data_IF_130308901774
#
_entry.id   IF_130308901774
#
_cell.length_a   1.000
_cell.length_b   1.000
_cell.length_c   1.000
_cell.angle_alpha   90.00
_cell.angle_beta   90.00
_cell.angle_gamma   90.00
#
_symmetry.space_group_name_H-M   'P 1'
#
loop_
_entity.id
_entity.type
_entity.pdbx_description
1 polymer ?
#
# COMPACT_ATOMS: atom_id res chain seq x y z
N UNK A 1 31.25 9.16 23.24
CA UNK A 1 30.31 10.43 22.22
C UNK A 1 29.01 9.62 22.63
N UNK A 2 28.43 11.37 22.95
CA UNK A 2 26.89 10.68 23.08
C UNK A 2 26.20 9.96 22.31
N UNK A 3 25.08 9.14 22.33
CA UNK A 3 24.28 8.78 21.19
C UNK A 3 23.90 9.77 20.53
N UNK A 4 24.27 9.96 19.06
CA UNK A 4 22.97 10.64 18.81
C UNK A 4 21.50 10.30 18.71
N UNK A 5 20.71 10.76 19.52
CA UNK A 5 18.97 11.03 19.64
C UNK A 5 18.61 10.61 17.73
N UNK A 6 19.22 9.34 17.28
CA UNK A 6 18.31 9.65 15.67
C UNK A 6 16.93 9.65 15.38
N UNK A 7 16.14 9.27 17.18
CA UNK A 7 14.69 9.13 16.95
C UNK A 7 14.49 9.33 18.16
N UNK A 8 13.27 10.24 18.34
CA UNK A 8 12.43 10.50 19.62
C UNK A 8 12.19 9.07 19.69
N UNK A 9 11.27 9.30 21.17
CA UNK A 9 10.17 8.83 21.64
C UNK A 9 9.30 8.58 21.37
N UNK A 10 8.32 7.36 20.87
CA UNK A 10 7.22 7.18 20.36
C UNK A 10 6.27 7.87 20.93
N UNK A 11 5.19 9.00 20.28
CA UNK A 11 4.36 9.72 21.07
C UNK A 11 3.09 8.79 21.47
N UNK A 12 2.87 9.68 22.91
CA UNK A 12 1.76 8.78 24.04
C UNK A 12 1.03 8.25 22.97
N UNK A 13 -0.13 7.20 23.35
CA UNK A 13 -1.36 7.20 22.90
C UNK A 13 -2.20 7.70 23.58
N UNK A 14 -3.16 8.56 22.79
CA UNK A 14 -4.27 9.44 23.18
C UNK A 14 -5.27 8.83 22.42
N UNK A 15 -6.50 8.14 23.28
CA UNK A 15 -7.80 7.89 22.21
C UNK A 15 -8.45 8.78 21.90
N UNK A 16 -8.78 9.56 20.71
CA UNK A 16 -9.56 10.07 19.99
C UNK A 16 -11.21 9.57 19.96
N UNK A 17 -11.84 10.42 20.35
CA UNK A 17 -13.66 9.83 20.11
C UNK A 17 -13.37 9.05 18.77
N UNK A 18 -14.47 8.12 18.96
CA UNK A 18 -14.78 7.47 17.21
C UNK A 18 -15.38 8.60 16.41
N UNK A 19 -14.25 8.94 15.49
CA UNK A 19 -15.11 9.84 14.22
C UNK A 19 -16.19 8.48 13.89
N UNK A 20 -17.29 9.04 14.07
CA UNK A 20 -18.62 8.22 12.95
C UNK A 20 -18.66 8.50 11.72
N UNK A 21 -18.85 7.19 11.02
CA UNK A 21 -18.77 7.19 9.78
C UNK A 21 -20.38 7.45 9.10
N UNK A 22 -20.70 7.52 8.07
CA UNK A 22 -22.10 7.94 7.56
C UNK A 22 -22.38 6.53 7.09
N UNK A 23 -23.61 6.62 7.36
CA UNK A 23 -24.56 5.47 5.96
C UNK A 23 -24.27 5.31 4.86
N UNK A 24 -23.80 4.26 4.32
CA UNK A 24 -23.79 3.97 2.99
C UNK A 24 -24.67 3.24 2.39
N UNK A 25 -24.82 3.09 1.38
CA UNK A 25 -25.25 2.28 -0.35
C UNK A 25 -24.17 1.84 -0.86
N UNK A 26 -24.13 0.36 -0.69
CA UNK A 26 -23.70 -0.72 -1.36
C UNK A 26 -24.40 -0.78 -2.97
N UNK A 27 -23.68 -0.13 -4.07
CA UNK A 27 -23.80 -1.02 -5.83
C UNK A 27 -23.71 -2.33 -5.57
N UNK A 28 -25.14 -3.01 -6.05
CA UNK A 28 -25.09 -4.63 -6.32
C UNK A 28 -25.47 -4.55 -7.82
N UNK A 29 -25.79 -3.83 -8.53
CA UNK A 29 -25.70 -3.82 -9.89
C UNK A 29 -25.00 -4.68 -10.47
N UNK A 30 -25.02 -5.52 -11.52
CA UNK A 30 -23.85 -6.49 -11.46
C UNK A 30 -22.33 -5.99 -12.60
N UNK A 31 -22.83 -4.68 -13.52
CA UNK A 31 -22.34 -3.51 -13.71
C UNK A 31 -21.11 -2.60 -12.98
N UNK A 32 -21.55 -2.81 -11.75
CA UNK A 32 -20.72 -2.08 -10.85
C UNK A 32 -20.41 -2.87 -10.10
N UNK A 33 -20.97 -4.13 -9.52
CA UNK A 33 -20.39 -4.52 -8.61
C UNK A 33 -19.40 -5.81 -9.32
N UNK A 34 -17.96 -5.84 -9.45
CA UNK A 34 -17.02 -6.85 -9.53
C UNK A 34 -16.88 -7.93 -9.42
N UNK A 35 -17.50 -7.90 -8.14
CA UNK A 35 -17.10 -9.31 -7.30
C UNK A 35 -16.91 -10.61 -8.27
N UNK A 36 -17.94 -10.82 -8.79
CA UNK A 36 -18.04 -11.68 -9.69
C UNK A 36 -16.83 -12.36 -10.46
N UNK A 37 -15.85 -11.66 -10.67
CA UNK A 37 -14.22 -11.70 -11.25
C UNK A 37 -14.08 -12.61 -10.70
N UNK A 38 -14.24 -12.93 -9.40
CA UNK A 38 -13.94 -14.24 -8.52
C UNK A 38 -13.46 -15.16 -9.28
N UNK A 39 -14.83 -15.45 -10.42
CA UNK A 39 -15.11 -17.07 -10.79
C UNK A 39 -13.94 -16.52 -12.27
N UNK A 40 -13.63 -15.86 -12.59
CA UNK A 40 -12.59 -16.05 -13.83
C UNK A 40 -11.25 -16.67 -13.65
N UNK A 41 -11.09 -17.19 -14.51
CA UNK A 41 -9.46 -17.88 -14.57
C UNK A 41 -8.90 -17.27 -14.82
N UNK A 42 -7.57 -17.76 -13.46
CA UNK A 42 -6.67 -16.76 -12.77
C UNK A 42 -6.86 -15.85 -12.89
N UNK A 43 -7.85 -15.37 -11.66
CA UNK A 43 -8.27 -14.40 -11.02
C UNK A 43 -7.44 -14.80 -9.52
N UNK A 44 -7.16 -16.27 -8.89
CA UNK A 44 -6.64 -16.61 -7.61
C UNK A 44 -5.02 -16.66 -8.01
N UNK A 45 -4.45 -16.98 -9.16
CA UNK A 45 -3.39 -16.74 -9.80
C UNK A 45 -2.61 -15.50 -9.47
N UNK A 46 -3.36 -13.95 -9.66
CA UNK A 46 -2.91 -12.82 -9.65
C UNK A 46 -2.95 -12.39 -8.11
N UNK A 47 -4.29 -12.98 -7.39
CA UNK A 47 -4.44 -12.67 -5.75
C UNK A 47 -2.82 -13.34 -5.17
N UNK A 48 -2.37 -14.30 -5.67
CA UNK A 48 -1.45 -15.01 -5.33
C UNK A 48 0.16 -14.38 -5.60
N UNK A 49 -0.03 -13.17 -6.38
CA UNK A 49 1.26 -12.37 -7.05
C UNK A 49 1.37 -11.34 -6.26
N UNK A 50 2.89 -11.10 -6.30
CA UNK A 50 3.16 -9.45 -5.86
C UNK A 50 2.28 -8.78 -6.66
N UNK A 51 1.52 -8.56 -7.48
CA UNK A 51 0.68 -7.86 -8.15
C UNK A 51 -0.84 -7.63 -7.13
N UNK A 52 -1.08 -8.39 -6.36
CA UNK A 52 -1.86 -8.39 -5.09
C UNK A 52 -1.94 -7.15 -4.18
N UNK A 53 -0.74 -6.55 -4.02
CA UNK A 53 -0.53 -5.34 -2.96
C UNK A 53 -1.40 -4.04 -3.61
N UNK A 54 -1.53 -3.97 -5.15
CA UNK A 54 -2.10 -3.28 -5.80
C UNK A 54 -3.64 -3.68 -5.70
N UNK A 55 -4.56 -4.40 -5.61
CA UNK A 55 -5.76 -4.88 -5.50
C UNK A 55 -6.80 -4.77 -4.40
N UNK A 56 -6.35 -3.23 -3.67
CA UNK A 56 -6.44 -2.78 -2.40
C UNK A 56 -8.39 -2.76 -2.35
N UNK A 57 -8.66 -2.71 -3.75
CA UNK A 57 -10.30 -2.71 -3.87
C UNK A 57 -10.87 -3.88 -3.69
N UNK A 58 -10.15 -4.92 -3.91
CA UNK A 58 -10.60 -6.19 -3.33
C UNK A 58 -11.10 -6.66 -1.66
N UNK A 59 -10.39 -6.83 -0.99
CA UNK A 59 -10.19 -6.53 0.32
C UNK A 59 -11.32 -5.55 0.76
N UNK A 60 -11.64 -3.95 0.34
CA UNK A 60 -12.24 -2.69 0.92
C UNK A 60 -13.70 -3.32 0.40
N UNK A 61 -13.90 -3.92 -0.70
CA UNK A 61 -15.29 -4.62 -0.95
C UNK A 61 -15.92 -5.62 -0.47
N UNK A 62 -14.91 -6.22 0.01
CA UNK A 62 -15.56 -7.00 0.89
C UNK A 62 -15.71 -6.80 2.70
N UNK A 63 -15.31 -5.77 2.72
CA UNK A 63 -15.37 -5.41 4.13
C UNK A 63 -16.76 -4.38 4.06
N UNK A 64 -16.49 -3.52 3.03
CA UNK A 64 -17.88 -2.71 3.35
C UNK A 64 -18.90 -3.10 2.61
N UNK A 65 -19.26 -4.48 1.95
CA UNK A 65 -20.33 -5.43 1.79
C UNK A 65 -20.78 -6.01 3.13
N UNK A 66 -20.07 -5.98 3.86
CA UNK A 66 -20.40 -6.62 5.53
C UNK A 66 -21.18 -5.87 6.52
N UNK A 67 -20.00 -4.64 6.09
CA UNK A 67 -19.91 -3.51 7.19
C UNK A 67 -21.70 -3.00 8.09
N UNK A 68 -21.63 -2.91 9.15
CA UNK A 68 -22.93 -2.23 10.04
C UNK A 68 -23.51 -1.40 9.41
N UNK A 69 -22.81 0.04 9.16
CA UNK A 69 -23.00 1.44 8.14
C UNK A 69 -23.68 0.82 7.04
N UNK A 70 -23.94 -0.30 6.24
CA UNK A 70 -24.72 -0.53 5.13
C UNK A 70 -26.20 -0.26 5.14
N UNK A 71 -26.71 0.25 4.07
CA UNK A 71 -27.79 0.60 4.04
C UNK A 71 -28.47 -0.48 2.58
N UNK A 72 -29.42 -1.23 2.54
CA UNK A 72 -30.19 -1.73 1.71
C UNK A 72 -31.20 -0.40 0.94
N UNK A 73 -31.51 0.89 1.58
CA UNK A 73 -32.22 1.31 1.48
C UNK A 73 -31.45 2.67 0.64
N UNK A 74 -31.45 3.13 0.06
CA UNK A 74 -30.27 4.24 -0.85
C UNK A 74 -31.31 5.59 -0.57
N UNK A 75 -32.36 5.69 0.17
CA UNK A 75 -32.90 7.16 0.37
C UNK A 75 -31.97 7.56 1.86
N UNK A 76 -31.87 6.42 2.48
CA UNK A 76 -31.21 6.86 4.07
C UNK A 76 -29.75 6.92 3.83
N UNK A 77 -29.00 6.74 2.67
CA UNK A 77 -27.46 6.68 2.25
C UNK A 77 -27.09 7.74 2.04
N UNK A 78 -26.35 8.38 2.74
CA UNK A 78 -25.24 9.84 2.50
C UNK A 78 -23.56 9.35 1.79
N UNK A 79 -23.56 8.05 1.33
CA UNK A 79 -22.18 7.94 0.95
C UNK A 79 -22.90 6.74 0.12
N UNK A 80 -22.89 6.22 -1.22
CA UNK A 80 -22.30 5.76 -2.14
C UNK A 80 -21.02 4.75 -2.66
N UNK A 81 -21.24 3.62 -2.46
CA UNK A 81 -20.00 3.11 -2.45
C UNK A 81 -20.30 2.32 -3.89
N UNK A 82 -19.25 2.35 -4.87
CA UNK A 82 -18.87 1.69 -6.43
C UNK A 82 -17.93 1.25 -6.50
N UNK A 83 -18.60 -0.46 -6.14
CA UNK A 83 -18.10 -1.66 -5.70
C UNK A 83 -17.09 -1.98 -7.48
N UNK A 84 -16.06 -1.11 -8.21
CA UNK A 84 -15.82 -1.65 -9.19
C UNK A 84 -14.02 -1.90 -8.99
N UNK A 85 -14.06 -2.91 -9.60
CA UNK A 85 -12.46 -3.60 -9.60
C UNK A 85 -11.44 -3.04 -10.16
N UNK A 86 -10.93 -1.90 -10.63
CA UNK A 86 -10.65 -1.49 -12.04
C UNK A 86 -8.97 -2.02 -12.32
N UNK A 87 -8.34 -2.03 -10.96
CA UNK A 87 -6.79 -2.33 -11.40
C UNK A 87 -6.69 -4.08 -11.60
N UNK A 88 -7.94 -4.67 -10.60
CA UNK A 88 -7.93 -6.43 -10.59
C UNK A 88 -8.29 -6.84 -12.30
N UNK A 89 -9.69 -5.53 -12.58
CA UNK A 89 -10.16 -5.79 -13.92
C UNK A 89 -9.29 -5.77 -15.10
N UNK A 90 -8.18 -4.77 -15.05
CA UNK A 90 -7.48 -4.70 -15.68
C UNK A 90 -5.94 -5.87 -16.12
N UNK A 91 -5.75 -6.21 -15.00
CA UNK A 91 -4.32 -7.39 -14.75
C UNK A 91 -5.26 -8.69 -14.84
N UNK A 92 -6.50 -8.81 -15.18
CA UNK A 92 -6.90 -10.43 -15.53
C UNK A 92 -6.73 -10.32 -16.78
N UNK A 93 -7.51 -9.27 -17.44
CA UNK A 93 -7.85 -9.03 -18.94
C UNK A 93 -8.74 -9.51 -19.30
N UNK A 94 -9.30 -10.44 -20.25
CA UNK A 94 -10.39 -10.69 -20.36
C UNK A 94 -11.24 -12.03 -19.73
N UNK A 95 -12.52 -11.44 -19.57
CA UNK A 95 -13.22 -12.86 -18.94
C UNK A 95 -14.65 -12.66 -19.32
N UNK A 96 -14.71 -14.33 -19.44
CA UNK A 96 -16.50 -14.47 -20.11
C UNK A 96 -16.72 -13.58 -21.37
N UNK A 97 -15.74 -13.66 -22.16
CA UNK A 97 -16.05 -12.88 -23.69
C UNK A 97 -16.25 -11.31 -23.46
N UNK A 98 -15.57 -10.53 -22.25
CA UNK A 98 -15.83 -8.56 -21.55
C UNK A 98 -14.08 -9.00 -21.92
N UNK A 99 -13.88 -8.00 -22.29
CA UNK A 99 -12.23 -7.17 -21.75
C UNK A 99 -12.51 -5.79 -20.41
N UNK A 100 -11.38 -5.33 -20.29
CA UNK A 100 -11.21 -4.56 -19.21
C UNK A 100 -12.40 -3.43 -19.50
N UNK A 101 -11.83 -2.99 -20.43
CA UNK A 101 -12.40 -1.68 -21.41
C UNK A 101 -13.88 -1.67 -21.60
N UNK A 102 -14.47 -2.94 -22.18
CA UNK A 102 -15.99 -3.27 -22.07
C UNK A 102 -16.41 -3.42 -20.87
N UNK A 103 -16.06 -3.68 -19.76
CA UNK A 103 -16.86 -3.72 -18.12
C UNK A 103 -16.45 -2.02 -17.87
N UNK A 104 -15.15 -1.46 -17.92
CA UNK A 104 -15.50 -0.30 -17.45
C UNK A 104 -16.14 0.41 -18.14
N UNK A 105 -16.44 0.46 -19.46
CA UNK A 105 -17.35 0.94 -20.32
C UNK A 105 -19.21 0.86 -19.70
N UNK A 106 -19.67 -0.61 -19.37
CA UNK A 106 -20.73 -0.68 -18.67
C UNK A 106 -20.92 -0.09 -17.50
N UNK A 107 -19.72 -0.55 -17.17
CA UNK A 107 -19.64 0.37 -15.17
C UNK A 107 -20.52 1.77 -15.14
N UNK A 108 -19.77 2.70 -16.34
CA UNK A 108 -19.86 4.16 -16.33
C UNK A 108 -21.44 4.19 -16.83
N UNK A 109 -22.05 3.68 -17.81
CA UNK A 109 -23.10 3.60 -18.34
C UNK A 109 -24.43 3.35 -17.38
N UNK A 110 -23.98 2.18 -16.66
CA UNK A 110 -25.03 1.92 -15.63
C UNK A 110 -24.94 3.39 -14.12
N UNK A 111 -23.61 3.92 -14.07
CA UNK A 111 -23.84 4.50 -13.00
C UNK A 111 -24.43 5.85 -13.74
N UNK A 112 -24.54 6.27 -14.64
CA UNK A 112 -24.42 7.52 -15.26
C UNK A 112 -26.11 7.52 -15.83
N UNK A 113 -27.01 6.56 -15.32
CA UNK A 113 -28.62 6.08 -15.00
C UNK A 113 -28.49 5.93 -14.01
N UNK A 114 -27.93 5.88 -12.84
CA UNK A 114 -28.23 5.91 -11.67
C UNK A 114 -28.97 7.33 -11.40
N UNK A 115 -29.89 7.36 -10.79
CA UNK A 115 -30.54 8.42 -10.19
C UNK A 115 -29.92 9.41 -9.03
N UNK A 116 -29.45 8.19 -8.38
CA UNK A 116 -28.52 8.50 -6.68
C UNK A 116 -27.58 9.67 -7.92
N UNK A 117 -26.52 8.98 -8.17
CA UNK A 117 -25.51 9.61 -9.02
C UNK A 117 -25.76 10.92 -10.09
N UNK A 118 -26.48 10.51 -10.90
CA UNK A 118 -26.99 12.20 -11.24
C UNK A 118 -27.63 13.07 -10.34
N UNK A 119 -28.25 12.66 -8.95
CA UNK A 119 -28.83 13.86 -8.48
C UNK A 119 -27.56 14.43 -7.59
N UNK A 120 -27.14 13.99 -7.43
CA UNK A 120 -25.41 14.31 -6.40
C UNK A 120 -24.39 14.84 -7.43
N UNK A 121 -24.32 14.73 -8.78
CA UNK A 121 -23.34 14.47 -9.64
C UNK A 121 -22.27 13.70 -9.53
N UNK A 122 -22.01 12.89 -8.79
CA UNK A 122 -21.15 11.81 -7.92
C UNK A 122 -20.22 12.32 -6.71
N UNK A 123 -20.79 13.54 -6.29
CA UNK A 123 -20.56 13.86 -5.01
C UNK A 123 -20.10 13.24 -3.71
N UNK A 124 -21.16 12.26 -3.54
CA UNK A 124 -21.47 11.95 -2.70
C UNK A 124 -21.07 10.22 -2.63
N UNK A 125 -20.13 9.65 -4.23
CA UNK A 125 -20.23 8.54 -4.78
C UNK A 125 -18.96 8.03 -3.88
N UNK A 126 -18.29 6.99 -4.15
CA UNK A 126 -17.21 6.70 -3.62
C UNK A 126 -16.48 5.62 -4.23
N UNK A 127 -15.26 5.09 -4.56
CA UNK A 127 -14.82 3.64 -4.58
C UNK A 127 -13.06 3.52 -4.60
N UNK A 128 -12.65 2.50 -5.09
CA UNK A 128 -11.10 2.05 -4.44
C UNK A 128 -10.75 1.87 -5.75
N UNK A 129 -9.10 3.04 -6.04
CA UNK A 129 -8.85 2.36 -7.08
C UNK A 129 -7.37 2.74 -6.54
N UNK A 130 -6.45 1.48 -7.34
CA UNK A 130 -5.03 1.64 -7.37
C UNK A 130 -4.00 2.11 -7.90
N UNK A 131 -4.61 3.05 -9.41
CA UNK A 131 -3.96 3.21 -10.54
C UNK A 131 -2.97 4.26 -10.18
N UNK A 132 -2.71 4.65 -9.19
CA UNK A 132 -2.12 6.19 -9.03
C UNK A 132 -0.78 5.96 -8.97
N UNK A 133 -0.18 4.95 -10.05
CA UNK A 133 1.61 4.88 -9.46
C UNK A 133 2.00 5.27 -11.13
N UNK A 134 0.94 5.40 -12.10
CA UNK A 134 1.68 5.06 -13.54
C UNK A 134 1.90 7.24 -14.21
N UNK A 135 3.27 6.57 -14.73
CA UNK A 135 4.15 7.61 -15.35
C UNK A 135 3.48 8.63 -16.44
N UNK A 136 3.92 9.23 -16.86
CA UNK A 136 3.36 10.23 -18.24
C UNK A 136 3.08 9.12 -19.34
N UNK A 137 3.89 8.40 -19.74
CA UNK A 137 3.62 7.51 -20.83
C UNK A 137 2.06 6.61 -20.67
N UNK A 138 2.15 6.01 -18.77
CA UNK A 138 0.71 5.61 -19.13
C UNK A 138 -0.18 6.57 -18.50
N UNK A 139 -0.32 7.96 -19.15
CA UNK A 139 -1.63 8.88 -18.62
C UNK A 139 -1.62 8.51 -19.72
N UNK A 140 -1.32 8.46 -21.05
CA UNK A 140 -2.45 7.44 -21.97
C UNK A 140 -2.87 6.41 -21.90
N UNK A 141 -1.75 5.41 -21.72
CA UNK A 141 -2.96 4.22 -20.91
C UNK A 141 -3.81 4.33 -20.36
N UNK A 142 -3.66 5.24 -19.02
CA UNK A 142 -4.64 5.66 -18.02
C UNK A 142 -6.15 6.31 -18.81
N UNK A 143 -6.00 6.83 -19.82
CA UNK A 143 -6.79 7.63 -20.70
C UNK A 143 -7.37 6.25 -21.83
N UNK A 144 -6.76 5.66 -21.99
CA UNK A 144 -7.27 4.33 -22.89
C UNK A 144 -8.15 3.12 -21.58
N UNK A 145 -7.38 2.95 -20.91
CA UNK A 145 -7.80 2.46 -19.99
C UNK A 145 -8.86 2.09 -19.25
N UNK A 146 -9.45 3.42 -18.95
CA UNK A 146 -10.33 3.60 -17.79
C UNK A 146 -11.75 3.83 -18.61
N UNK A 147 -11.67 4.22 -20.18
CA UNK A 147 -12.71 3.79 -21.21
C UNK A 147 -13.71 5.37 -20.96
N UNK A 148 -15.03 5.25 -20.37
CA UNK A 148 -15.58 6.32 -19.71
C UNK A 148 -15.10 7.25 -18.77
N UNK A 149 -14.17 6.71 -17.69
CA UNK A 149 -13.64 7.06 -16.68
C UNK A 149 -12.64 7.64 -17.24
N UNK A 150 -12.64 7.67 -18.39
CA UNK A 150 -11.24 9.04 -18.87
C UNK A 150 -11.83 10.07 -19.14
N UNK A 151 -10.96 11.37 -19.15
CA UNK A 151 -11.34 12.71 -18.81
C UNK A 151 -11.51 13.21 -20.27
N UNK A 152 -11.41 12.57 -21.09
CA UNK A 152 -11.66 12.88 -22.86
C UNK A 152 -12.68 12.08 -23.33
N UNK A 153 -13.28 11.00 -23.43
CA UNK A 153 -13.99 10.91 -24.26
C UNK A 153 -15.74 10.36 -23.71
N UNK A 154 -16.04 11.05 -23.29
CA UNK A 154 -17.79 11.60 -22.78
C UNK A 154 -18.70 12.17 -21.79
N UNK A 155 -19.72 11.70 -21.86
CA UNK A 155 -20.38 12.79 -20.70
C UNK A 155 -20.41 11.85 -19.37
N UNK A 156 -20.23 10.50 -18.91
CA UNK A 156 -20.11 10.26 -17.71
C UNK A 156 -18.51 10.61 -17.66
N UNK A 157 -17.25 10.74 -17.94
CA UNK A 157 -15.77 11.74 -17.73
C UNK A 157 -16.33 13.00 -17.19
N UNK A 158 -17.22 14.07 -17.51
CA UNK A 158 -17.77 15.33 -17.13
C UNK A 158 -18.31 15.13 -16.37
N UNK A 159 -18.87 14.53 -15.97
CA UNK A 159 -19.99 14.35 -14.95
C UNK A 159 -19.15 13.49 -13.51
N UNK A 160 -17.93 12.77 -13.77
CA UNK A 160 -17.30 12.28 -13.07
C UNK A 160 -15.81 12.59 -13.26
N UNK A 161 -15.46 13.71 -12.94
CA UNK A 161 -14.05 13.80 -12.58
C UNK A 161 -13.54 13.20 -11.43
N UNK A 162 -12.10 12.23 -11.41
CA UNK A 162 -11.84 11.56 -10.29
C UNK A 162 -11.67 12.84 -9.00
N UNK A 163 -11.80 14.01 -9.21
CA UNK A 163 -12.09 14.82 -8.02
C UNK A 163 -13.48 14.79 -7.07
N UNK A 164 -14.00 13.78 -7.77
CA UNK A 164 -15.72 13.65 -6.90
C UNK A 164 -15.50 12.61 -6.59
N UNK A 165 -14.97 11.57 -7.05
CA UNK A 165 -14.71 10.17 -6.65
C UNK A 165 -13.83 10.10 -5.35
N UNK A 166 -13.87 9.69 -4.34
CA UNK A 166 -13.17 9.68 -3.11
C UNK A 166 -12.59 8.53 -3.80
N UNK A 167 -11.57 8.97 -4.67
CA UNK A 167 -10.59 7.13 -4.64
C UNK A 167 -9.63 7.02 -4.03
N UNK A 168 -9.56 5.57 -3.23
CA UNK A 168 -8.49 5.08 -2.92
C UNK A 168 -6.94 5.18 -3.43
N UNK A 169 -6.63 6.73 -3.54
CA UNK A 169 -5.31 7.39 -4.16
C UNK A 169 -4.08 6.47 -3.25
N UNK A 170 -3.74 5.60 -3.32
CA UNK A 170 -2.02 5.31 -3.18
C UNK A 170 -1.08 6.10 -3.74
N UNK A 171 -0.98 7.44 -3.37
CA UNK A 171 0.21 8.10 -3.91
C UNK A 171 0.25 9.80 -3.16
N UNK A 172 1.59 9.83 -3.01
CA UNK A 172 2.51 11.55 -3.31
C UNK A 172 2.34 11.91 -4.47
N UNK A 173 3.02 11.39 -5.31
CA UNK A 173 3.19 11.98 -6.35
C UNK A 173 1.87 12.79 -7.03
N UNK A 174 1.10 11.41 -7.15
CA UNK A 174 -0.05 11.84 -8.33
C UNK A 174 -1.10 12.26 -7.38
N UNK A 175 -0.70 12.58 -6.28
CA UNK A 175 -1.99 13.64 -5.33
C UNK A 175 -1.29 14.92 -5.77
N UNK A 176 0.13 15.08 -6.24
CA UNK A 176 0.64 16.46 -6.52
C UNK A 176 0.06 16.82 -8.29
N UNK A 177 -0.18 15.67 -8.75
CA UNK A 177 -0.18 15.84 -9.94
C UNK A 177 -1.81 16.13 -10.52
N UNK A 178 -2.84 15.55 -9.23
CA UNK A 178 -3.89 15.83 -9.57
C UNK A 178 -4.69 16.87 -9.02
N UNK A 179 -3.82 17.46 -7.95
CA UNK A 179 -3.99 18.73 -7.92
C UNK A 179 -3.78 19.94 -8.63
N UNK A 180 -2.67 19.70 -9.93
CA UNK A 180 -1.99 20.37 -10.58
C UNK A 180 -3.18 20.22 -11.89
N UNK A 181 -3.68 19.31 -11.95
CA UNK A 181 -3.96 19.11 -13.49
C UNK A 181 -5.97 19.64 -13.39
N UNK A 182 -6.18 19.29 -12.01
CA UNK A 182 -8.21 19.82 -12.34
C UNK A 182 -8.28 20.42 -11.25
N UNK A 183 -7.94 20.98 -10.33
CA UNK A 183 -8.59 21.97 -9.42
C UNK A 183 -9.43 21.08 -8.48
N UNK A 184 -8.96 19.48 -8.27
CA UNK A 184 -9.53 18.61 -8.22
C UNK A 184 -9.59 18.41 -6.40
N UNK A 185 -11.15 17.90 -6.13
CA UNK A 185 -11.72 17.41 -5.10
C UNK A 185 -10.23 17.45 -3.91
N UNK A 186 -10.45 18.46 -2.68
CA UNK A 186 -9.69 18.35 -1.75
C UNK A 186 -9.80 17.24 -1.06
N UNK A 187 -10.29 16.46 -1.08
CA UNK A 187 -10.74 15.06 -0.53
C UNK A 187 -10.55 14.24 -1.37
N UNK A 188 -9.13 13.02 -0.74
CA UNK A 188 -8.66 12.29 -1.33
C UNK A 188 -8.24 11.13 -0.18
N UNK A 189 -9.26 10.21 0.06
CA UNK A 189 -8.62 9.37 1.05
C UNK A 189 -6.88 8.26 0.89
N UNK A 190 -6.42 8.27 1.07
CA UNK A 190 -5.14 7.39 1.18
C UNK A 190 -5.41 6.33 1.58
N UNK A 191 -5.91 4.53 1.30
CA UNK A 191 -5.75 3.67 1.60
C UNK A 191 -4.57 2.71 1.82
N UNK A 192 -4.77 1.63 2.43
CA UNK A 192 -3.63 0.72 2.99
C UNK A 192 -3.50 -0.26 0.74
N UNK A 193 -2.04 -0.61 0.57
CA UNK A 193 -1.79 -1.42 -0.08
C UNK A 193 -2.28 -2.69 0.54
N UNK A 194 -2.62 -3.75 -0.38
CA UNK A 194 -2.96 -4.84 0.20
C UNK A 194 -1.91 -5.65 0.94
N UNK A 195 -1.96 -5.90 1.97
CA UNK A 195 -0.11 -6.64 2.43
C UNK A 195 -0.42 -8.41 2.07
N UNK A 196 0.88 -9.13 1.89
CA UNK A 196 0.97 -10.11 1.44
C UNK A 196 0.52 -11.38 2.56
N UNK A 197 -0.42 -12.22 2.11
CA UNK A 197 -1.21 -13.30 3.23
C UNK A 197 0.11 -13.88 3.88
N UNK A 198 1.39 -14.27 3.23
CA UNK A 198 2.77 -14.98 4.31
C UNK A 198 3.01 -14.13 5.41
N UNK A 199 2.50 -12.85 5.45
CA UNK A 199 2.92 -12.12 6.37
C UNK A 199 2.24 -12.10 7.48
N UNK A 200 0.80 -12.18 6.80
CA UNK A 200 -0.27 -11.97 7.68
C UNK A 200 -0.08 -13.26 8.79
N UNK A 201 -0.39 -14.47 8.07
CA UNK A 201 0.18 -15.94 8.32
C UNK A 201 1.22 -15.79 9.94
N UNK A 202 2.78 -15.64 9.22
CA UNK A 202 3.62 -15.51 10.00
C UNK A 202 3.65 -14.60 11.42
N UNK A 203 2.56 -13.72 11.16
CA UNK A 203 2.46 -13.19 12.53
C UNK A 203 1.30 -13.62 13.55
N UNK A 204 0.01 -14.53 12.50
CA UNK A 204 -0.77 -14.82 13.43
C UNK A 204 -0.29 -15.32 14.73
N UNK A 205 0.49 -16.21 14.55
CA UNK A 205 1.05 -16.57 15.63
C UNK A 205 2.05 -16.38 17.21
N UNK A 206 1.93 -14.78 16.91
CA UNK A 206 3.24 -14.01 17.55
C UNK A 206 2.58 -12.68 18.43
N UNK A 207 3.00 -13.20 19.54
CA UNK A 207 2.77 -11.72 20.35
C UNK A 207 3.77 -10.60 20.35
N UNK A 208 3.75 -9.65 21.52
CA UNK A 208 4.67 -8.66 21.70
C UNK A 208 5.65 -9.23 22.66
N UNK A 209 5.46 -10.30 23.08
CA UNK A 209 6.52 -11.25 23.41
C UNK A 209 7.38 -12.14 22.67
N UNK A 210 7.39 -11.70 21.42
CA UNK A 210 7.76 -12.94 21.20
C UNK A 210 9.17 -12.83 20.87
N UNK A 211 10.43 -13.16 21.45
CA UNK A 211 12.09 -13.34 20.71
C UNK A 211 12.02 -12.99 19.25
N UNK A 212 12.01 -12.06 18.72
CA UNK A 212 13.05 -12.00 17.14
C UNK A 212 13.96 -12.37 16.93
N UNK A 213 14.76 -13.38 16.17
CA UNK A 213 16.13 -13.70 15.78
C UNK A 213 16.82 -12.63 14.91
N UNK A 214 15.98 -11.68 14.37
CA UNK A 214 17.18 -10.45 13.38
C UNK A 214 16.36 -9.53 14.01
N UNK A 215 17.86 -8.22 13.89
CA UNK A 215 17.67 -7.22 14.21
C UNK A 215 16.93 -6.60 12.87
N UNK A 216 17.33 -6.51 11.96
CA UNK A 216 17.16 -5.72 10.75
C UNK A 216 16.72 -6.29 9.29
N UNK A 217 15.40 -6.18 8.80
CA UNK A 217 15.33 -7.38 7.48
C UNK A 217 15.11 -5.96 6.28
N UNK A 218 15.68 -6.25 5.09
CA UNK A 218 15.71 -5.59 3.78
C UNK A 218 15.26 -6.71 2.98
N UNK A 219 14.38 -6.98 1.89
CA UNK A 219 14.65 -7.29 0.82
C UNK A 219 14.04 -6.77 -0.60
N UNK A 220 14.93 -6.78 -1.74
CA UNK A 220 14.27 -6.08 -2.70
C UNK A 220 15.40 -5.23 -3.46
N UNK A 221 15.30 -4.77 -4.80
CA UNK A 221 16.34 -3.89 -5.42
C UNK A 221 16.81 -2.78 -4.77
N UNK A 222 17.87 -1.91 -5.43
CA UNK A 222 18.51 -1.19 -4.97
C UNK A 222 18.50 0.09 -6.06
N UNK A 223 18.39 -0.50 -7.17
CA UNK A 223 17.50 0.25 -8.00
C UNK A 223 16.58 0.15 -8.59
N UNK A 224 15.75 1.83 -8.47
CA UNK A 224 14.90 2.31 -8.84
C UNK A 224 14.61 3.63 -9.71
N UNK A 225 13.73 4.46 -10.11
CA UNK A 225 13.41 5.28 -11.09
C UNK A 225 12.25 6.11 -10.34
N UNK A 226 13.18 7.03 -9.60
CA UNK A 226 12.66 7.87 -8.76
C UNK A 226 13.63 8.31 -7.42
N UNK A 227 12.18 8.87 -6.27
CA UNK A 227 12.85 9.33 -5.20
C UNK A 227 13.72 8.51 -4.49
N UNK A 228 13.71 7.39 -4.06
CA UNK A 228 14.39 6.30 -3.49
C UNK A 228 16.07 5.85 -3.97
N UNK A 229 16.15 6.60 -5.46
CA UNK A 229 17.21 6.25 -5.96
C UNK A 229 18.86 6.81 -5.20
N UNK A 230 18.70 8.17 -4.45
CA UNK A 230 19.92 7.55 -3.59
C UNK A 230 20.12 7.35 -2.59
N UNK A 231 18.92 7.13 -2.18
CA UNK A 231 18.64 6.38 -0.75
C UNK A 231 19.00 4.91 -0.59
N UNK A 232 18.42 4.22 -1.80
CA UNK A 232 18.37 2.98 -1.84
C UNK A 232 20.13 2.40 -2.25
N UNK A 233 20.80 3.50 -3.10
CA UNK A 233 21.88 3.63 -3.66
C UNK A 233 22.96 3.87 -2.26
N UNK A 234 22.84 4.32 -1.26
CA UNK A 234 23.59 4.22 -0.15
C UNK A 234 23.48 3.48 0.82
N UNK A 235 22.09 2.34 0.89
CA UNK A 235 21.79 1.22 1.32
C UNK A 235 23.14 -0.21 1.13
N UNK A 236 23.69 0.13 -0.49
CA UNK A 236 24.90 -0.52 -0.63
C UNK A 236 25.86 -0.77 0.43
N UNK A 237 25.99 -0.07 1.09
CA UNK A 237 27.22 -0.13 2.46
C UNK A 237 26.64 -0.67 4.01
N UNK A 238 25.55 -0.90 3.62
CA UNK A 238 24.85 -2.09 4.53
C UNK A 238 25.10 -3.53 3.91
N UNK A 239 25.36 -3.58 3.00
CA UNK A 239 25.93 -5.10 3.10
C UNK A 239 27.47 -5.43 3.26
N UNK A 240 28.55 -4.67 3.01
CA UNK A 240 29.39 -4.65 3.98
C UNK A 240 29.55 -4.59 5.58
N UNK A 241 28.51 -5.07 6.17
CA UNK A 241 28.45 -5.16 7.56
C UNK A 241 28.84 -6.43 7.71
N UNK A 242 29.03 -6.82 8.73
CA UNK A 242 28.75 -8.05 9.12
C UNK A 242 27.66 -8.74 9.38
N UNK A 243 26.95 -9.09 8.67
CA UNK A 243 25.36 -9.47 8.77
C UNK A 243 24.91 -10.76 10.08
N UNK A 244 25.92 -11.53 10.24
CA UNK A 244 25.24 -12.57 11.05
C UNK A 244 25.74 -11.93 12.43
N UNK A 245 26.74 -11.07 12.68
CA UNK A 245 26.64 -10.71 14.27
C UNK A 245 25.68 -9.60 14.54
N UNK A 246 25.45 -8.83 13.47
CA UNK A 246 24.30 -7.85 14.04
C UNK A 246 22.97 -8.40 14.09
N UNK A 247 22.74 -9.53 13.26
CA UNK A 247 21.28 -10.14 12.92
C UNK A 247 20.41 -9.18 11.75
N UNK A 248 21.44 -9.29 10.83
CA UNK A 248 20.70 -8.62 9.56
C UNK A 248 20.66 -9.47 8.74
N UNK A 249 19.11 -9.34 7.64
CA UNK A 249 18.84 -10.41 6.85
C UNK A 249 18.81 -9.50 5.69
N UNK A 250 19.66 -9.13 5.02
CA UNK A 250 19.52 -8.09 3.98
C UNK A 250 19.50 -9.49 2.01
N UNK A 251 18.47 -9.18 1.77
CA UNK A 251 18.18 -9.31 0.58
C UNK A 251 18.16 -8.74 -0.69
N UNK A 252 19.73 -8.86 -1.57
CA UNK A 252 19.41 -8.11 -2.93
C UNK A 252 18.37 -8.81 -3.77
N UNK A 253 17.76 -8.23 -4.36
CA UNK A 253 16.98 -8.82 -5.61
C UNK A 253 17.83 -8.05 -6.89
N UNK A 254 18.47 -8.58 -7.37
CA UNK A 254 19.05 -7.75 -9.00
C UNK A 254 18.23 -8.24 -10.06
N UNK A 255 18.34 -7.49 -10.82
CA UNK A 255 17.08 -7.70 -12.49
C UNK A 255 18.14 -8.12 -13.62
N UNK A 256 17.72 -8.88 -14.19
CA UNK A 256 18.53 -9.66 -15.11
C UNK A 256 19.19 -8.67 -16.13
N UNK A 257 18.27 -7.77 -16.44
CA UNK A 257 18.21 -7.23 -17.99
C UNK A 257 18.95 -5.51 -17.47
N UNK A 258 20.26 -5.49 -17.18
CA UNK A 258 21.02 -4.94 -16.68
C UNK A 258 20.78 -3.79 -15.23
N UNK A 259 22.09 -4.03 -14.77
CA UNK A 259 21.85 -3.85 -12.73
C UNK A 259 22.89 -2.75 -13.28
N UNK A 260 21.50 -1.63 -13.19
CA UNK A 260 21.70 -0.12 -12.39
C UNK A 260 23.48 0.09 -11.59
N UNK A 261 23.81 1.10 -11.67
CA UNK A 261 25.32 1.00 -10.47
C UNK A 261 25.11 0.74 -9.34
N UNK A 262 23.57 1.16 -8.71
CA UNK A 262 23.98 0.97 -7.46
C UNK A 262 23.54 -0.57 -7.01
N UNK A 263 22.95 -1.54 -7.91
CA UNK A 263 22.98 -2.64 -8.03
C UNK A 263 24.42 -3.80 -8.28
N UNK A 264 24.62 -3.17 -8.78
CA UNK A 264 26.70 -3.25 -9.82
C UNK A 264 26.93 -3.38 -8.27
N UNK A 265 27.52 -2.18 -7.71
CA UNK A 265 27.83 -1.85 -6.42
C UNK A 265 27.62 -3.04 -5.16
N UNK A 266 26.22 -3.09 -4.87
CA UNK A 266 25.85 -3.95 -3.90
C UNK A 266 26.34 -4.99 -4.39
N UNK A 267 25.96 -6.10 -5.59
CA UNK A 267 26.38 -7.03 -6.22
C UNK A 267 28.29 -7.24 -5.44
N UNK A 268 28.88 -6.47 -6.06
CA UNK A 268 30.24 -6.88 -6.07
C UNK A 268 30.65 -6.74 -4.40
N UNK A 269 29.94 -6.07 -3.29
CA UNK A 269 30.23 -5.84 -1.81
C UNK A 269 29.62 -7.00 -1.18
N UNK A 270 28.23 -7.62 -1.86
CA UNK A 270 27.76 -9.15 -1.31
C UNK A 270 28.67 -10.39 -1.48
N UNK A 271 29.06 -10.11 -2.87
CA UNK A 271 30.02 -11.09 -2.98
C UNK A 271 31.23 -11.23 -2.39
N UNK A 272 31.72 -10.11 -1.91
CA UNK A 272 33.01 -9.99 -1.12
C UNK A 272 32.81 -10.84 0.27
N UNK A 273 31.99 -10.60 0.69
CA UNK A 273 31.04 -10.57 1.92
C UNK A 273 29.88 -12.05 2.00
N UNK A 274 30.11 -12.77 0.94
CA UNK A 274 29.51 -13.73 1.13
C UNK A 274 27.90 -13.67 1.53
N UNK A 275 27.36 -12.59 1.10
CA UNK A 275 26.18 -12.41 0.86
C UNK A 275 25.12 -13.37 0.03
N UNK A 276 24.01 -13.60 0.36
CA UNK A 276 23.19 -13.98 -0.28
C UNK A 276 22.18 -13.47 -1.31
N UNK A 277 22.34 -13.10 -2.87
CA UNK A 277 22.03 -12.67 -3.88
C UNK A 277 21.01 -13.24 -4.60
N UNK A 278 19.59 -12.66 -4.67
CA UNK A 278 18.33 -13.17 -5.79
C UNK A 278 18.56 -12.89 -6.82
N UNK A 279 18.59 -13.59 -7.99
CA UNK A 279 18.44 -12.73 -9.36
C UNK A 279 16.54 -12.95 -9.78
N UNK A 280 16.00 -11.80 -10.03
CA UNK A 280 14.71 -11.65 -10.58
C UNK A 280 14.81 -12.00 -12.04
N UNK A 281 14.41 -13.12 -12.81
CA UNK A 281 14.13 -13.23 -14.18
C UNK A 281 13.13 -12.08 -14.54
N UNK A 282 12.59 -10.55 -14.88
CA UNK A 282 11.70 -10.30 -15.95
C UNK A 282 11.39 -10.97 -16.66
N UNK A 283 10.29 -11.95 -15.97
CA UNK A 283 9.37 -12.79 -17.02
C UNK A 283 8.57 -11.80 -17.49
N UNK A 284 8.12 -11.55 -18.53
CA UNK A 284 6.87 -11.40 -19.73
C UNK A 284 5.86 -12.36 -19.14
N UNK A 285 4.78 -11.91 -18.51
CA UNK A 285 3.39 -12.61 -18.14
C UNK A 285 3.37 -13.87 -17.77
N UNK A 286 4.27 -14.73 -17.61
CA UNK A 286 4.27 -15.57 -16.56
C UNK A 286 5.32 -15.79 -15.24
N UNK A 287 4.84 -15.70 -14.35
CA UNK A 287 5.42 -15.99 -12.99
C UNK A 287 5.36 -16.84 -12.66
N UNK A 288 6.37 -18.32 -12.36
CA UNK A 288 5.53 -19.61 -11.72
C UNK A 288 6.24 -19.16 -10.38
N UNK A 289 5.95 -19.64 -9.32
CA UNK A 289 6.11 -19.63 -8.05
C UNK A 289 6.76 -18.71 -6.95
N UNK A 290 5.71 -17.05 -7.34
CA UNK A 290 6.48 -15.59 -6.13
C UNK A 290 5.35 -15.93 -4.77
N UNK A 291 5.21 -16.91 -4.87
CA UNK A 291 4.20 -17.70 -3.49
C UNK A 291 5.08 -17.93 -2.53
N UNK A 292 6.64 -18.68 -2.93
CA UNK A 292 7.55 -19.26 -1.51
C UNK A 292 8.41 -17.87 -1.68
N UNK A 293 8.54 -17.43 -2.43
CA UNK A 293 9.25 -15.96 -1.89
C UNK A 293 8.54 -15.00 -1.35
N UNK A 294 7.39 -14.71 -1.34
CA UNK A 294 6.28 -14.05 -0.77
C UNK A 294 6.61 -14.70 1.31
N UNK A 295 6.36 -15.97 0.52
CA UNK A 295 6.19 -17.20 2.02
C UNK A 295 7.95 -17.14 3.30
N UNK A 296 8.68 -16.86 2.14
CA UNK A 296 9.91 -16.58 2.78
C UNK A 296 10.49 -15.05 3.58
N UNK A 297 9.56 -14.53 2.23
CA UNK A 297 10.10 -12.82 2.94
C UNK A 297 9.18 -12.37 4.42
N UNK A 298 7.60 -13.10 4.28
CA UNK A 298 6.40 -12.67 5.27
C UNK A 298 7.00 -13.50 6.28
N UNK A 299 7.65 -14.28 6.47
CA UNK A 299 8.39 -15.16 7.74
C UNK A 299 9.66 -14.81 8.01
N UNK A 300 10.43 -14.06 7.11
CA UNK A 300 11.92 -13.18 7.59
C UNK A 300 11.76 -11.94 8.12
N UNK A 301 10.27 -10.85 7.68
CA UNK A 301 9.62 -9.68 8.40
C UNK A 301 9.28 -10.45 9.87
N UNK A 302 8.43 -11.30 9.87
CA UNK A 302 7.81 -11.94 11.17
C UNK A 302 8.69 -12.26 12.16
N UNK A 303 10.51 -12.89 11.57
CA UNK A 303 11.16 -12.80 12.42
C UNK A 303 11.98 -11.77 12.88
N UNK A 304 11.54 -10.63 12.38
CA UNK A 304 12.99 -9.05 12.63
C UNK A 304 12.19 -8.54 13.37
N UNK A 305 13.08 -7.58 14.50
CA UNK A 305 12.13 -6.01 14.91
C UNK A 305 11.98 -5.69 14.12
N UNK A 306 12.96 -4.58 13.39
CA UNK A 306 13.03 -3.70 12.12
C UNK A 306 12.60 -4.21 10.53
N UNK A 307 12.18 -3.42 9.91
CA UNK A 307 11.92 -3.96 8.92
C UNK A 307 12.27 -2.54 7.87
N UNK A 308 13.39 -2.31 6.80
CA UNK A 308 13.72 -1.22 6.41
C UNK A 308 13.08 -0.89 5.62
N UNK A 309 12.37 0.47 5.20
CA UNK A 309 11.41 0.59 4.24
C UNK A 309 11.76 1.77 3.44
N UNK A 310 12.85 1.04 2.41
CA UNK A 310 13.32 3.06 1.61
C UNK A 310 12.22 3.11 0.78
N UNK A 311 12.34 4.61 0.06
CA UNK A 311 11.58 5.28 -0.86
C UNK A 311 11.87 3.94 -2.35
N UNK A 312 10.71 4.20 -2.79
CA UNK A 312 10.48 3.25 -4.58
C UNK A 312 10.82 4.36 -5.30
N UNK A 313 9.88 4.03 -6.47
CA UNK A 313 9.40 5.50 -7.48
C UNK A 313 8.96 6.65 -6.92
N UNK A 314 8.36 6.28 -5.80
CA UNK A 314 7.93 7.65 -5.04
C UNK A 314 8.24 7.10 -3.48
N UNK A 315 7.66 7.80 -2.58
CA UNK A 315 7.90 7.53 -0.84
C UNK A 315 6.92 6.62 -0.64
N UNK A 316 5.69 6.31 -0.93
CA UNK A 316 4.96 4.93 -0.92
C UNK A 316 5.78 3.94 -1.06
N UNK A 317 5.29 2.89 -0.46
CA UNK A 317 5.82 1.79 -0.39
C UNK A 317 5.00 0.77 0.29
N UNK A 318 4.53 -0.27 -0.71
CA UNK A 318 3.85 -1.29 -0.13
C UNK A 318 4.35 -1.92 1.11
N UNK A 319 5.38 -2.45 0.61
CA UNK A 319 6.12 -2.52 1.89
C UNK A 319 5.96 -2.53 3.36
N UNK A 320 5.40 -1.36 3.52
CA UNK A 320 5.40 -1.15 4.71
C UNK A 320 3.94 -1.73 5.32
N UNK A 321 2.99 -2.09 4.63
CA UNK A 321 1.97 -2.83 5.04
C UNK A 321 1.85 -3.92 5.63
N UNK A 322 3.18 -4.29 4.80
CA UNK A 322 3.71 -6.01 4.87
C UNK A 322 4.07 -6.27 6.19
N UNK A 323 5.11 -5.27 6.33
CA UNK A 323 6.06 -5.18 7.38
C UNK A 323 4.86 -4.88 8.94
N UNK A 324 3.70 -4.20 9.09
CA UNK A 324 2.65 -3.63 9.89
C UNK A 324 2.36 -5.28 10.25
N UNK A 325 1.90 -5.62 8.92
CA UNK A 325 0.66 -7.46 8.79
C UNK A 325 1.87 -8.36 9.20
N UNK A 326 3.37 -8.13 9.03
CA UNK A 326 4.31 -9.10 9.88
C UNK A 326 4.85 -8.69 11.41
N UNK A 327 4.02 -7.84 12.21
CA UNK A 327 3.99 -6.81 13.35
C UNK A 327 6.10 -6.70 13.57
N UNK A 328 6.61 -6.36 12.06
CA UNK A 328 7.70 -5.83 12.19
C UNK A 328 7.76 -4.14 12.07
N UNK A 329 9.01 -3.57 13.25
CA UNK A 329 8.45 -2.28 13.28
C UNK A 329 9.17 -1.71 11.45
N UNK A 330 8.38 -0.81 11.11
CA UNK A 330 8.78 0.28 10.30
C UNK A 330 9.76 1.14 10.28
N UNK A 331 10.76 0.70 9.52
CA UNK A 331 12.08 1.76 9.55
C UNK A 331 11.94 2.58 8.04
N UNK A 332 11.65 4.30 8.36
CA UNK A 332 11.02 4.51 6.49
C UNK A 332 12.24 5.70 6.14
N UNK A 333 12.79 5.40 5.63
CA UNK A 333 13.68 6.02 4.68
C UNK A 333 13.12 7.05 3.96
N UNK A 334 12.10 8.20 4.21
CA UNK A 334 11.72 9.13 3.45
C UNK A 334 10.83 10.03 4.16
N UNK A 335 11.27 11.12 4.12
CA UNK A 335 11.09 12.22 5.06
C UNK A 335 9.78 12.41 4.91
N UNK A 336 9.32 12.53 3.60
CA UNK A 336 7.83 12.55 3.38
C UNK A 336 6.76 12.36 2.90
N UNK A 337 7.24 10.84 3.51
CA UNK A 337 6.16 9.65 3.98
C UNK A 337 4.82 9.65 4.72
N UNK A 338 3.75 9.85 3.85
CA UNK A 338 2.44 9.55 5.12
C UNK A 338 1.88 7.82 5.37
N UNK A 339 1.50 7.68 6.08
CA UNK A 339 0.57 6.09 6.24
C UNK A 339 -0.47 5.97 6.05
N UNK A 340 -2.01 5.60 5.45
CA UNK A 340 -2.94 5.48 5.46
C UNK A 340 -3.29 5.86 6.65
N UNK A 341 -4.50 6.09 6.83
CA UNK A 341 -5.21 6.69 7.97
C UNK A 341 -4.38 7.22 9.18
N UNK A 342 -4.01 8.26 9.07
CA UNK A 342 -3.12 8.62 9.71
C UNK A 342 -3.36 8.82 11.24
N UNK A 343 -5.23 9.34 11.13
CA UNK A 343 -5.31 9.83 12.90
C UNK A 343 -5.56 8.25 12.91
N UNK A 344 -6.26 7.28 12.65
CA UNK A 344 -6.77 6.07 12.99
C UNK A 344 -5.31 5.02 13.70
N UNK A 345 -4.40 4.87 12.51
CA UNK A 345 -3.18 3.96 12.78
C UNK A 345 -2.32 4.75 13.31
N UNK A 346 -2.09 6.00 13.80
CA UNK A 346 -0.91 6.77 14.30
C UNK A 346 0.49 6.39 14.17
N UNK A 347 0.94 6.41 12.89
CA UNK A 347 1.96 5.75 12.97
C UNK A 347 3.24 6.03 13.24
N UNK A 348 3.32 7.33 14.24
CA UNK A 348 4.03 8.62 14.82
C UNK A 348 4.51 7.24 15.81
N UNK A 349 3.65 6.74 16.22
CA UNK A 349 3.28 5.79 17.83
C UNK A 349 4.36 4.88 17.96
N UNK A 350 4.78 3.73 16.19
CA UNK A 350 5.41 2.72 16.34
C UNK A 350 6.39 2.73 15.11
N UNK A 351 6.54 3.05 13.63
CA UNK A 351 7.70 3.42 13.24
C UNK A 351 8.67 4.33 14.04
N UNK A 352 9.86 4.22 13.03
CA UNK A 352 10.95 4.87 13.01
C UNK A 352 11.17 5.68 11.71
N UNK A 353 11.25 7.14 12.07
CA UNK A 353 11.79 7.79 10.67
C UNK A 353 12.66 8.64 10.81
N UNK A 354 14.16 7.97 10.31
CA UNK A 354 15.75 9.17 10.13
C UNK A 354 15.17 9.90 9.25
N UNK A 355 16.25 11.00 9.56
CA UNK A 355 16.52 11.89 8.63
C UNK A 355 16.93 11.10 7.31
N UNK A 356 16.56 11.21 5.95
CA UNK A 356 17.37 10.65 5.36
C UNK A 356 18.59 11.19 4.69
N UNK A 357 18.94 12.14 5.04
CA UNK A 357 19.57 12.69 4.65
C UNK A 357 20.66 12.21 6.04
N UNK A 358 20.67 12.24 6.97
CA UNK A 358 21.32 11.28 7.91
C UNK A 358 21.51 9.77 7.56
N UNK A 359 21.06 9.24 7.35
CA UNK A 359 21.30 8.03 6.50
C UNK A 359 22.10 7.49 5.31
N UNK A 360 21.60 8.55 4.28
CA UNK A 360 22.46 8.65 3.70
C UNK A 360 23.77 8.74 3.48
N UNK A 361 24.64 9.82 5.11
CA UNK A 361 25.50 9.94 4.90
C UNK A 361 26.27 8.93 6.09
N UNK A 362 25.84 8.52 6.50
CA UNK A 362 26.03 7.05 7.16
C UNK A 362 25.02 5.95 7.26
N UNK A 363 25.14 4.86 6.62
CA UNK A 363 24.08 4.15 7.19
C UNK A 363 23.94 2.94 7.99
N UNK A 364 25.50 2.58 8.59
CA UNK A 364 25.96 1.71 9.23
C UNK A 364 25.41 2.39 10.81
N UNK A 365 25.46 4.05 11.00
CA UNK A 365 24.91 4.31 12.17
C UNK A 365 23.63 4.73 12.84
N UNK A 366 22.97 4.23 11.48
CA UNK A 366 21.43 3.55 11.47
C UNK A 366 21.24 2.27 12.44
N UNK A 367 22.16 0.94 11.98
CA UNK A 367 22.11 -0.12 12.45
C UNK A 367 22.29 -0.30 13.64
N UNK A 368 23.91 0.79 13.94
CA UNK A 368 24.26 1.13 15.31
C UNK A 368 23.20 1.63 16.86
N UNK A 369 22.11 2.50 16.24
CA UNK A 369 21.32 2.80 16.27
C UNK A 369 20.00 2.03 17.27
N UNK A 370 19.97 1.26 15.96
CA UNK A 370 18.43 0.50 16.26
C UNK A 370 19.03 -0.80 17.40
N UNK A 371 20.13 -1.02 17.08
CA UNK A 371 21.35 -1.87 18.03
C UNK A 371 20.90 -1.68 19.25
N UNK A 372 21.14 -0.27 19.64
CA UNK A 372 21.36 0.21 21.07
C UNK A 372 19.73 0.63 21.76
N UNK A 373 19.09 0.81 20.89
CA UNK A 373 17.54 0.61 20.95
C UNK A 373 16.93 0.37 22.42
N UNK A 374 16.49 0.57 23.61
CA UNK A 374 16.12 -0.23 24.77
C UNK A 374 15.02 -1.01 24.32
N UNK A 375 14.74 -1.96 25.35
CA UNK A 375 14.04 -3.11 24.87
C UNK A 375 12.45 -2.91 25.18
N UNK A 376 12.32 -1.80 26.52
CA UNK A 376 11.25 -1.02 26.69
C UNK A 376 10.54 -0.46 25.86
N UNK A 377 10.90 0.16 25.13
CA UNK A 377 10.98 0.91 23.46
C UNK A 377 10.73 0.18 22.17
N UNK A 378 11.06 -1.20 22.57
CA UNK A 378 10.73 -1.83 20.95
C UNK A 378 9.49 -2.83 21.69
N UNK A 379 9.31 -2.90 22.61
CA UNK A 379 7.95 -3.74 23.33
C UNK A 379 6.97 -2.67 22.69
N UNK A 380 6.68 -1.07 23.45
CA UNK A 380 6.07 -0.39 23.46
C UNK A 380 6.00 0.01 21.70
N UNK A 381 6.91 -0.36 20.99
CA UNK A 381 6.97 0.09 19.69
C UNK A 381 5.49 -1.20 18.94
N UNK A 382 6.13 -1.91 19.03
CA UNK A 382 4.90 -3.41 19.05
C UNK A 382 4.10 -3.48 19.28
N UNK A 383 3.69 -2.99 20.71
CA UNK A 383 2.54 -2.58 21.09
C UNK A 383 1.81 -2.07 20.41
N UNK A 384 2.03 -0.90 20.22
CA UNK A 384 1.68 0.06 19.48
C UNK A 384 1.26 -0.15 17.59
N UNK A 385 2.17 -0.77 16.76
CA UNK A 385 2.03 -2.01 15.87
C UNK A 385 0.70 -2.60 15.49
N UNK A 386 0.74 -3.20 16.66
CA UNK A 386 -0.45 -4.41 17.05
C UNK A 386 -1.65 -3.84 16.77
N UNK A 387 -1.51 -2.53 17.29
CA UNK A 387 -2.94 -1.81 17.40
C UNK A 387 -3.54 -1.37 16.24
N UNK A 388 -2.55 -0.79 15.29
CA UNK A 388 -2.91 -0.08 14.02
C UNK A 388 -2.51 -1.67 13.03
N UNK A 389 -2.02 -2.68 13.45
CA UNK A 389 -2.62 -3.70 12.24
C UNK A 389 -3.95 -3.95 11.63
N UNK A 390 -4.80 -3.63 12.81
CA UNK A 390 -6.08 -3.71 12.56
C UNK A 390 -6.36 -2.44 11.81
N UNK A 391 -6.05 -1.40 11.82
CA UNK A 391 -6.32 -0.34 11.03
C UNK A 391 -6.05 0.00 10.14
N UNK A 392 -4.90 -0.40 9.48
CA UNK A 392 -4.24 -0.91 8.07
C UNK A 392 -4.45 -2.15 6.60
N UNK A 393 -4.54 -3.14 8.07
CA UNK A 393 -4.71 -4.88 7.28
C UNK A 393 -6.15 -5.36 6.60
N UNK A 394 -6.34 -5.39 5.90
CA UNK A 394 -7.52 -5.46 5.17
C UNK A 394 -7.73 -7.52 5.96
N UNK A 395 -6.77 -7.94 5.34
CA UNK A 395 -7.24 -9.50 5.64
C UNK A 395 -6.93 -9.89 6.88
N UNK A 396 -7.42 -9.28 8.01
CA UNK A 396 -7.56 -9.95 9.39
C UNK A 396 -9.42 -9.80 9.46
N UNK A 397 -9.16 -10.72 10.37
CA UNK A 397 -10.74 -10.83 11.11
C UNK A 397 -11.59 -9.97 11.71
N UNK A 398 -10.76 -8.78 12.14
CA UNK A 398 -11.09 -7.45 13.08
C UNK A 398 -10.72 -6.63 12.63
N UNK A 399 -10.11 -6.60 10.72
CA UNK A 399 -10.21 -5.51 10.35
C UNK A 399 -11.44 -3.99 10.25
N UNK A 400 -10.44 -2.80 10.69
CA UNK A 400 -11.27 -1.91 10.80
C UNK A 400 -11.11 -0.82 9.45
N UNK A 401 -10.06 -1.46 8.33
CA UNK A 401 -9.38 -0.90 7.00
C UNK A 401 -10.88 -0.07 6.87
N UNK A 402 -12.02 -0.81 6.34
CA UNK A 402 -13.48 -0.41 5.72
C UNK A 402 -13.66 0.50 6.75
N UNK A 403 -14.05 0.77 7.49
CA UNK A 403 -14.41 1.70 8.45
C UNK A 403 -13.98 3.05 8.38
N UNK A 404 -12.62 2.52 8.50
CA UNK A 404 -11.42 4.28 8.72
C UNK A 404 -11.33 4.39 7.04
N UNK A 405 -11.74 3.96 5.81
CA UNK A 405 -12.10 4.25 4.91
C UNK A 405 -13.91 4.97 4.77
N UNK A 406 -14.36 4.66 5.65
CA UNK A 406 -15.50 5.33 5.59
C UNK A 406 -15.98 6.70 6.23
N UNK A 407 -15.01 6.65 7.29
CA UNK A 407 -14.89 7.65 8.16
C UNK A 407 -13.87 9.27 7.36
N UNK A 408 -12.87 8.80 6.55
CA UNK A 408 -12.49 9.52 5.93
C UNK A 408 -13.21 10.16 4.71
N UNK A 409 -14.02 9.34 4.25
CA UNK A 409 -14.64 9.65 3.26
C UNK A 409 -16.09 10.32 3.72
N UNK A 410 -16.45 10.26 5.01
CA UNK A 410 -17.60 11.20 5.47
C UNK A 410 -17.15 12.49 5.75
N UNK A 411 -15.70 12.16 6.50
CA UNK A 411 -15.02 13.61 6.58
C UNK A 411 -14.87 14.78 5.49
N UNK A 412 -15.04 14.08 4.25
CA UNK A 412 -14.71 14.58 2.80
C UNK A 412 -16.02 15.04 2.53
N UNK A 413 -17.30 14.50 2.58
CA UNK A 413 -18.87 14.90 2.00
C UNK A 413 -19.17 16.29 3.01
N UNK A 414 -18.67 15.84 4.74
CA UNK A 414 -19.22 16.85 5.56
C UNK A 414 -18.62 18.26 5.28
N UNK A 415 -17.35 18.27 4.69
CA UNK A 415 -16.50 19.80 4.47
C UNK A 415 -17.22 20.41 3.08
N UNK A 416 -17.86 19.69 2.09
CA UNK A 416 -18.75 20.63 1.67
C UNK A 416 -19.94 21.24 1.79
#
# INVERSE_FOLDING_TARGET
MAPLALFGPPAPFVPESPARSLPFYYYADVALDHSWLRGCTGFDAIQQSTRNERMAEVPLSDLLRVHPQRTTDPSRARLFFVPVWEFSSLVLGECNGTSHSTRMQRAAEALSRSEHYVRSGGRDHIWATSFSQMGAQEADMYTQLHGPFNYSAGLAVRTLPLSRLLGAAVVGRYKRRLRKANRVSRCVVEVPYRSHFAAIAAASTRGVDTVRRHLLHFAGTLDVNGVGTAVRCSMAKLFSLPQAELGLVLRLTVRESGGGMCNALATQIARTNNVSIGSRKVATNARPNNRAVAASMGREMASSVFCLIPAGDTCEASRIYTAVAAGCIPVVLCDTMRGAFPRQARWETFWIKPSTAAFMKDPAALVHALRAMPADEIRLRQAQLLRARQDVVYDLPDSRAGTNFLIGASECVSRR
#
